data_IF_583221232266
#
_entry.id   IF_583221232266
#
_cell.length_a   1.000
_cell.length_b   1.000
_cell.length_c   1.000
_cell.angle_alpha   90.00
_cell.angle_beta   90.00
_cell.angle_gamma   90.00
#
_symmetry.space_group_name_H-M   'P 1'
#
loop_
_entity.id
_entity.type
_entity.pdbx_description
1 polymer ?
#
# COMPACT_ATOMS: atom_id res chain seq x y z
N UNK A 1 3.73 -15.04 13.46
CA UNK A 1 4.81 -15.61 12.44
C UNK A 1 5.91 -15.07 13.55
N UNK A 2 6.11 -14.44 14.31
CA UNK A 2 7.55 -13.84 14.81
C UNK A 2 8.18 -12.68 14.14
N UNK A 3 7.63 -12.25 12.91
CA UNK A 3 8.46 -11.50 12.34
C UNK A 3 8.57 -9.44 12.84
N UNK A 4 9.10 -8.93 11.89
CA UNK A 4 8.95 -7.33 12.23
C UNK A 4 8.21 -6.70 11.40
N UNK A 5 6.83 -5.94 12.14
CA UNK A 5 6.39 -4.98 11.07
C UNK A 5 6.81 -3.55 10.62
N UNK A 6 6.80 -3.73 9.31
CA UNK A 6 7.09 -2.32 8.79
C UNK A 6 5.68 -1.91 7.86
N UNK A 7 5.98 -0.54 8.27
CA UNK A 7 5.28 0.77 7.57
C UNK A 7 5.77 1.52 6.86
N UNK A 8 5.94 1.37 5.35
CA UNK A 8 6.85 2.44 4.17
C UNK A 8 6.55 3.46 4.71
N UNK A 9 5.40 3.95 4.83
CA UNK A 9 5.37 5.59 4.69
C UNK A 9 5.27 5.74 6.02
N UNK A 10 4.96 5.33 7.18
CA UNK A 10 5.72 5.77 8.56
C UNK A 10 7.52 5.91 8.36
N UNK A 11 7.90 4.90 8.01
CA UNK A 11 9.99 4.94 7.86
C UNK A 11 9.98 6.10 7.07
N UNK A 12 9.27 6.72 5.88
CA UNK A 12 9.75 7.38 4.98
C UNK A 12 9.66 8.78 5.68
N UNK A 13 8.18 9.11 6.43
CA UNK A 13 8.27 10.55 7.36
C UNK A 13 9.16 10.23 8.35
N UNK A 14 9.52 9.27 9.23
CA UNK A 14 10.40 9.42 10.13
C UNK A 14 12.28 9.62 9.73
N UNK A 15 12.28 8.88 8.32
CA UNK A 15 13.45 9.47 7.43
C UNK A 15 13.79 10.92 6.90
N UNK A 16 12.75 11.23 6.52
CA UNK A 16 12.66 12.48 6.37
C UNK A 16 12.22 13.76 7.19
N UNK A 17 11.95 13.21 8.24
CA UNK A 17 10.99 14.44 9.33
C UNK A 17 10.26 14.99 8.86
N UNK A 18 9.33 14.53 7.96
CA UNK A 18 8.16 15.47 7.53
C UNK A 18 7.10 14.38 6.91
N UNK A 19 5.55 14.67 6.89
CA UNK A 19 4.73 14.47 6.36
C UNK A 19 4.61 13.83 5.18
N UNK A 20 4.21 12.95 4.94
CA UNK A 20 3.43 12.49 3.23
C UNK A 20 3.30 13.71 2.64
N UNK A 21 2.17 14.10 3.47
CA UNK A 21 1.27 15.67 2.67
C UNK A 21 2.49 16.67 2.16
N UNK A 22 3.42 16.71 3.19
CA UNK A 22 4.29 17.95 3.15
C UNK A 22 5.55 17.58 1.70
N UNK A 23 5.93 16.44 1.87
CA UNK A 23 6.30 16.16 0.73
C UNK A 23 5.86 16.11 -0.83
N UNK A 24 4.85 15.72 -0.83
CA UNK A 24 4.20 16.22 -1.79
C UNK A 24 4.04 17.11 -2.44
N UNK A 25 3.60 18.20 -0.98
CA UNK A 25 3.68 19.17 -1.38
C UNK A 25 5.22 20.51 -1.72
N UNK A 26 6.30 19.74 -1.16
CA UNK A 26 7.34 20.30 -1.95
C UNK A 26 8.04 19.88 -2.82
N UNK A 27 7.97 18.17 -2.60
CA UNK A 27 8.72 17.58 -4.14
C UNK A 27 7.86 16.70 -4.75
N UNK A 28 6.69 17.09 -4.78
CA UNK A 28 5.63 16.28 -5.44
C UNK A 28 5.13 14.77 -5.66
N UNK A 29 5.02 14.28 -6.56
CA UNK A 29 4.70 12.78 -6.55
C UNK A 29 6.21 11.81 -7.17
N UNK A 30 6.64 12.58 -7.90
CA UNK A 30 7.94 11.68 -8.12
C UNK A 30 9.01 11.93 -6.96
N UNK A 31 9.01 13.06 -6.34
CA UNK A 31 10.03 12.80 -5.12
C UNK A 31 9.63 11.69 -4.11
N UNK A 32 8.13 11.65 -3.79
CA UNK A 32 7.52 10.83 -2.88
C UNK A 32 7.86 9.20 -3.40
N UNK A 33 7.69 8.66 -4.99
CA UNK A 33 8.16 7.66 -5.70
C UNK A 33 9.29 7.13 -5.79
N UNK A 34 10.35 8.33 -5.42
CA UNK A 34 11.93 7.65 -5.17
C UNK A 34 12.30 7.67 -4.10
N UNK A 35 11.28 8.24 -3.11
CA UNK A 35 11.60 7.81 -1.85
C UNK A 35 10.70 6.09 -1.27
N UNK A 36 9.87 5.99 -1.95
CA UNK A 36 9.34 4.90 -1.92
C UNK A 36 10.21 3.16 -2.51
N UNK A 37 10.72 3.97 -3.26
CA UNK A 37 11.73 2.80 -4.24
C UNK A 37 13.28 2.69 -3.54
N UNK A 38 13.31 4.13 -2.85
CA UNK A 38 14.58 3.88 -1.56
C UNK A 38 14.56 3.20 -0.58
N UNK A 39 13.71 3.32 -0.23
CA UNK A 39 12.91 2.22 1.01
C UNK A 39 13.18 0.39 0.77
N UNK A 40 12.53 0.10 0.04
CA UNK A 40 12.21 -1.19 -1.17
C UNK A 40 13.41 -1.38 -1.53
N UNK A 41 14.47 -0.65 -1.68
CA UNK A 41 16.43 -0.45 -1.89
C UNK A 41 16.74 -1.18 -0.11
N UNK A 42 16.39 -0.47 0.67
CA UNK A 42 17.01 -0.57 1.72
C UNK A 42 16.65 -2.00 2.51
N UNK A 43 15.58 -2.56 2.76
CA UNK A 43 15.13 -3.15 2.99
C UNK A 43 15.34 -4.93 1.96
N UNK A 44 16.02 -4.72 1.19
CA UNK A 44 16.45 -5.88 0.69
C UNK A 44 17.68 -6.79 1.36
N UNK A 45 17.89 -6.05 2.14
CA UNK A 45 19.36 -6.61 3.17
C UNK A 45 18.40 -7.45 4.46
N UNK A 46 17.20 -7.01 4.51
CA UNK A 46 16.53 -7.37 5.98
C UNK A 46 15.52 -8.63 5.71
N UNK A 47 15.16 -9.12 6.76
CA UNK A 47 14.33 -10.55 6.55
C UNK A 47 13.25 -10.64 7.81
N UNK A 48 12.97 -12.13 7.55
CA UNK A 48 11.20 -11.82 8.67
C UNK A 48 10.55 -10.48 9.12
N UNK A 49 10.47 -9.93 7.66
CA UNK A 49 9.61 -8.88 7.55
C UNK A 49 7.86 -9.51 7.40
N UNK A 50 7.45 -8.11 8.01
CA UNK A 50 5.51 -8.05 7.23
C UNK A 50 5.53 -6.61 6.65
N UNK A 51 5.84 -6.50 5.83
CA UNK A 51 5.58 -4.93 5.13
C UNK A 51 4.73 -4.65 4.80
N UNK A 52 3.82 -3.46 5.04
CA UNK A 52 2.75 -2.55 5.02
C UNK A 52 3.20 -1.83 3.51
N UNK A 53 2.50 -1.44 2.57
CA UNK A 53 2.73 -0.81 1.51
C UNK A 53 2.05 0.43 1.43
N UNK A 54 2.08 1.87 0.58
CA UNK A 54 1.02 2.06 -0.04
C UNK A 54 0.82 2.02 -1.39
N UNK A 55 -0.52 1.85 -1.04
CA UNK A 55 -0.93 1.45 -2.85
C UNK A 55 -0.28 1.97 -4.11
N UNK A 56 -0.10 3.25 -4.14
CA UNK A 56 0.68 3.38 -5.45
C UNK A 56 2.32 3.06 -5.58
N UNK A 57 2.59 1.89 -4.55
CA UNK A 57 4.32 1.70 -4.50
C UNK A 57 4.67 1.28 -5.79
N UNK A 58 3.30 -0.38 -5.90
CA UNK A 58 3.61 -1.02 -6.90
C UNK A 58 3.30 -0.82 -8.43
N UNK A 59 2.93 1.13 -8.50
CA UNK A 59 2.94 1.26 -10.16
C UNK A 59 4.17 1.38 -10.19
N UNK A 60 5.32 1.70 -10.05
CA UNK A 60 6.55 1.29 -10.62
C UNK A 60 6.86 0.15 -11.08
N UNK A 61 7.18 -0.51 -12.22
CA UNK A 61 8.01 -1.68 -12.34
C UNK A 61 8.98 -1.96 -11.96
N UNK A 62 10.19 -0.70 -11.53
CA UNK A 62 11.27 -1.48 -10.67
C UNK A 62 11.14 -2.13 -8.78
N UNK A 63 10.12 -1.28 -8.10
CA UNK A 63 8.76 -1.51 -7.08
C UNK A 63 8.65 -2.83 -7.43
N UNK A 64 8.23 -3.24 -8.38
CA UNK A 64 7.58 -4.69 -8.64
C UNK A 64 8.66 -5.22 -8.53
N UNK A 65 9.36 -5.43 -8.96
CA UNK A 65 10.71 -6.61 -9.00
C UNK A 65 11.24 -6.40 -7.62
N UNK A 66 11.88 -5.04 -7.19
CA UNK A 66 12.31 -5.24 -5.53
C UNK A 66 11.39 -5.73 -4.83
N UNK A 67 9.81 -5.71 -4.87
CA UNK A 67 8.89 -6.45 -4.16
C UNK A 67 9.24 -8.23 -4.22
N UNK A 68 9.00 -8.67 -5.29
CA UNK A 68 9.58 -9.65 -5.71
C UNK A 68 10.57 -10.45 -5.30
N UNK A 69 12.12 -9.99 -4.77
CA UNK A 69 12.88 -10.43 -4.50
C UNK A 69 12.39 -10.20 -2.77
N UNK A 70 12.22 -9.22 -2.37
CA UNK A 70 12.02 -9.50 0.07
C UNK A 70 11.14 -10.03 -0.29
N UNK A 71 9.95 -10.85 -1.01
CA UNK A 71 8.95 -12.53 -0.62
C UNK A 71 7.67 -12.27 -1.02
N UNK A 72 6.89 -13.18 -1.06
CA UNK A 72 5.25 -13.04 -1.30
C UNK A 72 4.61 -11.34 -0.85
N UNK A 73 4.05 -11.07 -2.11
CA UNK A 73 3.09 -10.17 -2.35
C UNK A 73 1.70 -10.51 -1.78
N UNK A 74 1.19 -10.04 -1.06
CA UNK A 74 -0.02 -10.13 -0.92
C UNK A 74 -1.14 -8.72 -0.98
N UNK A 75 -1.77 -8.94 -1.46
CA UNK A 75 -3.01 -7.99 -2.23
C UNK A 75 -4.05 -8.34 -1.28
N UNK A 76 -4.79 -7.41 -0.64
CA UNK A 76 -6.04 -6.90 0.07
C UNK A 76 -7.31 -6.37 -0.81
N UNK A 77 -7.85 -7.25 -1.30
CA UNK A 77 -8.59 -6.92 -2.31
C UNK A 77 -10.22 -6.67 -1.20
N UNK A 78 -10.74 -5.44 -1.76
CA UNK A 78 -11.65 -5.13 -1.03
C UNK A 78 -13.00 -4.73 -2.33
N UNK A 79 -14.11 -4.95 -1.61
CA UNK A 79 -15.64 -4.49 -3.30
C UNK A 79 -15.36 -2.95 -2.77
N UNK A 80 -15.89 -1.80 -3.82
CA UNK A 80 -15.99 -1.07 -4.17
C UNK A 80 -16.66 -0.20 -2.77
N UNK A 81 -17.75 -0.62 -2.49
CA UNK A 81 -18.46 -0.02 -2.03
C UNK A 81 -18.02 -0.36 -0.14
N UNK A 82 -17.28 -1.43 0.09
CA UNK A 82 -16.88 -1.04 1.44
C UNK A 82 -15.37 0.00 1.27
N UNK A 83 -14.87 -0.23 0.50
CA UNK A 83 -13.76 0.72 0.52
C UNK A 83 -14.05 1.87 0.36
N UNK A 84 -15.12 2.60 -0.38
CA UNK A 84 -15.89 3.85 -0.11
C UNK A 84 -15.77 4.16 1.23
N UNK A 85 -17.03 3.16 2.06
CA UNK A 85 -17.17 3.61 3.28
C UNK A 85 -16.34 3.44 4.30
N UNK A 86 -15.39 3.26 4.19
CA UNK A 86 -14.07 2.66 5.18
C UNK A 86 -13.24 3.93 4.47
N UNK A 87 -13.04 4.67 3.48
CA UNK A 87 -12.51 5.80 2.97
C UNK A 87 -12.51 7.32 3.54
N UNK A 88 -14.24 7.27 3.66
CA UNK A 88 -15.42 7.97 4.44
C UNK A 88 -14.68 8.28 6.15
N UNK A 89 -14.35 7.61 6.11
CA UNK A 89 -14.34 7.26 8.03
C UNK A 89 -13.09 7.79 7.94
N UNK A 90 -12.19 8.00 6.79
CA UNK A 90 -10.77 8.85 7.38
C UNK A 90 -10.61 9.81 6.96
N UNK A 91 -10.99 10.94 7.75
CA UNK A 91 -10.31 12.27 7.24
C UNK A 91 -9.04 12.50 6.93
N UNK A 92 -7.79 11.68 6.83
CA UNK A 92 -6.66 12.38 6.28
C UNK A 92 -5.89 11.72 5.06
N UNK A 93 -6.71 11.52 4.51
CA UNK A 93 -6.42 11.15 2.47
C UNK A 93 -6.60 12.38 2.01
N UNK A 94 -5.99 12.79 1.28
CA UNK A 94 -5.96 13.05 0.30
C UNK A 94 -7.39 13.46 -1.11
N UNK A 95 -7.24 12.54 -1.14
CA UNK A 95 -8.28 11.84 -2.20
C UNK A 95 -9.98 12.53 -1.83
N UNK A 96 -10.37 12.19 -0.44
CA UNK A 96 -11.20 12.48 0.02
C UNK A 96 -11.62 14.31 0.07
N UNK A 97 -10.99 14.79 -0.47
CA UNK A 97 -10.84 16.62 -0.73
C UNK A 97 -11.13 17.13 -1.76
N UNK A 98 -11.09 15.90 -2.75
CA UNK A 98 -11.20 16.21 -4.22
C UNK A 98 -12.95 16.98 -4.65
N UNK A 99 -13.06 17.17 -5.48
CA UNK A 99 -14.46 17.77 -6.07
C UNK A 99 -15.11 16.38 -6.43
N UNK A 100 -14.63 14.91 -6.44
CA UNK A 100 -15.39 13.99 -7.07
C UNK A 100 -13.90 13.04 -6.66
N UNK A 101 -14.40 12.93 -5.40
CA UNK A 101 -13.64 11.33 -4.69
C UNK A 101 -13.69 10.48 -4.96
N UNK A 102 -15.31 9.60 -5.20
CA UNK A 102 -16.12 8.63 -5.78
C UNK A 102 -15.71 7.89 -6.49
N UNK A 103 -15.94 8.79 -7.85
CA UNK A 103 -14.97 8.73 -9.50
C UNK A 103 -13.79 8.44 -9.58
N UNK A 104 -13.28 9.38 -8.64
CA UNK A 104 -11.32 9.64 -8.94
C UNK A 104 -10.75 7.56 -7.87
N UNK A 105 -11.62 7.38 -7.10
CA UNK A 105 -11.38 6.21 -5.93
C UNK A 105 -11.61 4.98 -7.46
N UNK A 106 -12.80 5.28 -8.22
CA UNK A 106 -13.03 3.90 -8.79
C UNK A 106 -12.23 3.77 -10.55
N UNK A 107 -11.73 5.08 -10.75
CA UNK A 107 -10.60 5.46 -11.68
C UNK A 107 -9.40 4.78 -11.42
N UNK A 108 -8.91 5.26 -10.17
CA UNK A 108 -7.70 4.73 -9.67
C UNK A 108 -7.51 3.09 -9.58
N UNK A 109 -8.64 2.66 -9.17
CA UNK A 109 -9.11 1.08 -8.98
C UNK A 109 -8.57 0.28 -10.28
N UNK A 110 -9.70 0.91 -11.36
CA UNK A 110 -9.11 0.33 -12.05
C UNK A 110 -8.53 0.43 -13.26
N UNK A 111 -7.43 1.53 -12.92
CA UNK A 111 -6.16 1.53 -13.42
C UNK A 111 -5.31 0.50 -12.69
N UNK A 112 -5.06 0.68 -11.61
CA UNK A 112 -4.50 -0.14 -10.32
C UNK A 112 -4.59 -1.81 -10.57
N UNK A 113 -6.34 -2.50 -10.99
CA UNK A 113 -6.65 -3.45 -10.69
C UNK A 113 -5.19 -5.02 -11.32
N UNK A 114 -5.25 -4.80 -12.37
CA UNK A 114 -4.28 -5.43 -12.96
C UNK A 114 -3.11 -5.97 -12.46
N UNK A 115 -2.55 -4.58 -11.86
CA UNK A 115 -1.13 -4.70 -10.77
C UNK A 115 -1.68 -5.09 -9.44
N UNK A 116 -2.20 -4.94 -9.17
CA UNK A 116 -2.74 -5.54 -7.76
C UNK A 116 -3.33 -6.79 -7.87
N UNK A 117 -3.58 -7.35 -9.15
CA UNK A 117 -3.63 -8.46 -8.96
C UNK A 117 -2.46 -9.44 -9.42
N UNK A 118 -1.25 -9.25 -10.00
CA UNK A 118 -0.13 -9.81 -9.97
C UNK A 118 0.12 -10.21 -8.67
N UNK A 119 -0.45 -10.14 -7.48
CA UNK A 119 0.55 -10.32 -6.27
C UNK A 119 -0.28 -12.24 -5.81
N UNK A 120 0.92 -12.73 -5.54
CA UNK A 120 0.88 -14.12 -5.53
C UNK A 120 -0.11 -14.79 -4.35
N UNK A 121 -0.47 -14.01 -3.88
CA UNK A 121 -1.65 -14.39 -2.28
C UNK A 121 -2.74 -12.99 -2.54
N UNK A 122 -3.67 -12.95 -3.15
CA UNK A 122 -4.91 -12.72 -2.92
C UNK A 122 -6.21 -13.21 -1.84
N UNK A 123 -6.43 -12.00 -1.20
CA UNK A 123 -7.52 -12.13 0.00
C UNK A 123 -8.71 -11.40 -0.20
N UNK A 124 -9.62 -11.71 -0.76
CA UNK A 124 -10.51 -10.63 0.03
C UNK A 124 -11.33 -10.03 1.14
N UNK A 125 -11.22 -9.61 1.57
CA UNK A 125 -11.29 -8.77 2.64
C UNK A 125 -12.66 -8.13 3.00
N UNK A 126 -13.67 -7.97 2.02
CA UNK A 126 -15.02 -7.12 2.03
C UNK A 126 -15.74 -7.42 3.55
N UNK A 127 -16.29 -8.41 3.65
CA UNK A 127 -16.50 -8.70 4.87
C UNK A 127 -15.30 -9.71 6.34
N UNK A 128 -14.57 -9.23 5.93
CA UNK A 128 -13.55 -10.14 7.16
C UNK A 128 -13.29 -9.18 8.23
N UNK A 129 -13.55 -9.52 9.37
CA UNK A 129 -12.77 -8.85 10.84
C UNK A 129 -11.27 -8.80 10.16
N UNK A 130 -10.32 -7.91 11.15
CA UNK A 130 -9.17 -7.94 10.94
C UNK A 130 -7.82 -9.30 11.65
N UNK A 131 -8.67 -9.72 12.48
CA UNK A 131 -8.30 -11.21 12.94
C UNK A 131 -8.86 -12.14 11.68
N UNK A 132 -10.14 -12.25 11.35
CA UNK A 132 -10.31 -13.19 10.38
C UNK A 132 -9.34 -12.86 8.50
N UNK A 133 -8.68 -11.97 8.21
CA UNK A 133 -8.36 -11.64 7.17
C UNK A 133 -6.29 -12.21 7.37
N UNK A 134 -6.49 -11.72 8.79
CA UNK A 134 -4.74 -12.38 9.03
C UNK A 134 -4.69 -14.03 8.95
N UNK A 135 -6.01 -14.68 9.54
CA UNK A 135 -5.89 -15.72 9.50
C UNK A 135 -6.09 -16.63 7.90
N UNK A 136 -6.83 -15.89 6.92
CA UNK A 136 -7.16 -16.00 5.88
C UNK A 136 -5.43 -15.80 4.96
N UNK A 137 -4.56 -14.95 5.82
CA UNK A 137 -3.32 -15.26 4.73
C UNK A 137 -2.40 -15.50 5.27
N UNK A 138 -2.59 -15.99 6.81
CA UNK A 138 -1.87 -17.02 6.61
C UNK A 138 -2.16 -18.75 6.55
N UNK A 139 -3.38 -19.01 6.17
CA UNK A 139 -3.64 -20.14 5.89
C UNK A 139 -3.27 -20.42 4.18
N UNK A 140 -2.95 -19.08 3.21
CA UNK A 140 -2.81 -18.90 1.82
C UNK A 140 -1.33 -19.13 1.76
N UNK A 141 -0.29 -18.52 2.73
CA UNK A 141 1.13 -18.48 2.35
C UNK A 141 1.30 -20.22 2.66
#
# INVERSE_FOLDING_TARGET
LGYFFIDTDREIEKEQGCTISEIFKYGGEICFRDLETNMLQQLQSKQNLVIATGGGMVMRQENRNLMQNLGTRVYLKVGLEELIRRLKKDKKRPLLQEARPIERITEMLEQRKSIYEEAECIVDTTDLSPQQMVSEIIRKL
#
